data_IF_397016714587
#
_entry.id   IF_397016714587
#
_cell.length_a   1.000
_cell.length_b   1.000
_cell.length_c   1.000
_cell.angle_alpha   90.00
_cell.angle_beta   90.00
_cell.angle_gamma   90.00
#
_symmetry.space_group_name_H-M   'P 1'
#
loop_
_entity.id
_entity.type
_entity.pdbx_description
1 polymer ?
#
# COMPACT_ATOMS: atom_id res chain seq x y z
N UNK A 1 -33.42 30.26 -56.67
CA UNK A 1 -32.49 29.56 -57.39
C UNK A 1 -31.14 28.97 -56.47
N UNK A 2 -30.87 28.06 -56.73
CA UNK A 2 -29.52 26.83 -55.89
C UNK A 2 -28.85 26.27 -57.67
N UNK A 3 -27.19 26.17 -57.52
CA UNK A 3 -26.86 25.25 -57.86
C UNK A 3 -26.04 24.71 -56.74
N UNK A 4 -25.50 23.41 -56.25
CA UNK A 4 -25.09 22.47 -56.40
C UNK A 4 -23.60 22.84 -56.81
N UNK A 5 -22.40 22.27 -56.28
CA UNK A 5 -22.23 21.75 -55.14
C UNK A 5 -20.92 20.63 -56.27
N UNK A 6 -19.76 20.82 -55.05
CA UNK A 6 -18.43 20.10 -55.85
C UNK A 6 -17.70 19.32 -54.95
N UNK A 7 -17.65 18.27 -54.26
CA UNK A 7 -16.65 17.61 -53.23
C UNK A 7 -15.35 17.49 -53.88
N UNK A 8 -14.02 17.70 -53.27
CA UNK A 8 -13.21 16.95 -53.45
C UNK A 8 -12.18 16.48 -52.01
N UNK A 9 -11.29 16.04 -52.08
CA UNK A 9 -10.81 14.68 -51.44
C UNK A 9 -9.44 14.39 -51.22
N UNK A 10 -8.91 14.34 -50.33
CA UNK A 10 -7.44 13.66 -50.35
C UNK A 10 -7.22 13.13 -48.83
N UNK A 11 -7.49 11.79 -48.47
CA UNK A 11 -6.51 11.05 -47.92
C UNK A 11 -5.20 11.09 -47.97
N UNK A 12 -4.51 10.90 -46.59
CA UNK A 12 -3.94 9.58 -46.64
C UNK A 12 -3.97 8.88 -45.27
N UNK A 13 -4.44 8.15 -44.63
CA UNK A 13 -3.60 6.80 -44.44
C UNK A 13 -2.54 6.84 -43.86
N UNK A 14 -2.77 6.37 -42.76
CA UNK A 14 -1.13 4.91 -42.30
C UNK A 14 -1.82 4.69 -40.78
N UNK A 15 -2.06 3.30 -40.90
CA UNK A 15 -2.54 2.62 -39.44
C UNK A 15 -0.88 2.04 -39.84
N UNK A 16 0.08 1.80 -38.46
CA UNK A 16 0.12 0.65 -38.71
C UNK A 16 0.54 -0.19 -36.96
N UNK A 17 0.12 -1.15 -36.83
CA UNK A 17 0.05 -2.20 -35.72
C UNK A 17 1.17 -3.33 -36.08
N UNK A 18 2.36 -3.59 -35.38
CA UNK A 18 2.51 -5.28 -34.99
C UNK A 18 3.24 -5.58 -33.63
N UNK A 19 3.25 -6.15 -33.26
CA UNK A 19 3.62 -7.08 -32.05
C UNK A 19 4.67 -7.86 -32.36
N UNK A 20 5.39 -8.29 -30.66
CA UNK A 20 6.07 -9.90 -30.50
C UNK A 20 7.78 -9.78 -31.20
N UNK A 21 8.61 -10.07 -30.64
CA UNK A 21 9.16 -11.11 -30.40
C UNK A 21 10.13 -11.30 -29.15
N UNK A 22 9.83 -12.58 -28.10
CA UNK A 22 10.34 -13.01 -27.37
C UNK A 22 12.01 -13.18 -27.47
N UNK A 23 12.53 -13.13 -26.36
CA UNK A 23 14.08 -13.82 -25.78
C UNK A 23 14.36 -14.41 -24.33
N UNK A 24 13.81 -15.76 -24.85
CA UNK A 24 13.83 -17.08 -23.50
C UNK A 24 15.32 -17.12 -23.44
N UNK A 25 15.13 -17.32 -21.80
CA UNK A 25 16.33 -18.38 -21.45
C UNK A 25 16.01 -19.84 -20.73
N UNK A 26 16.29 -20.57 -21.15
CA UNK A 26 15.63 -21.92 -20.34
C UNK A 26 16.36 -22.38 -20.72
N UNK A 27 17.95 -23.76 -19.48
CA UNK A 27 17.20 -24.24 -18.43
C UNK A 27 18.57 -24.77 -18.05
N UNK A 28 18.66 -25.11 -16.67
CA UNK A 28 19.35 -26.20 -16.63
C UNK A 28 18.55 -26.40 -15.11
N UNK A 29 18.02 -27.70 -14.52
CA UNK A 29 17.61 -28.33 -13.12
C UNK A 29 19.27 -29.11 -11.90
N UNK A 30 18.23 -28.58 -10.72
CA UNK A 30 18.66 -29.63 -9.58
C UNK A 30 17.69 -29.38 -8.50
N UNK A 31 16.78 -30.39 -8.65
CA UNK A 31 15.55 -30.73 -8.09
C UNK A 31 15.77 -30.17 -6.04
N UNK A 32 14.98 -29.90 -5.78
CA UNK A 32 14.12 -30.22 -4.57
C UNK A 32 12.55 -29.85 -4.58
N UNK A 33 11.64 -30.54 -3.83
CA UNK A 33 10.69 -30.50 -3.93
C UNK A 33 9.46 -29.35 -3.56
N UNK A 34 8.76 -28.73 -4.35
CA UNK A 34 8.06 -27.58 -4.35
C UNK A 34 7.11 -27.60 -3.88
N UNK A 35 6.48 -27.53 -2.46
CA UNK A 35 5.19 -27.73 -1.78
C UNK A 35 4.57 -27.04 -2.78
N UNK A 36 2.99 -27.68 -3.01
CA UNK A 36 2.32 -27.57 -4.08
C UNK A 36 1.61 -25.97 -3.77
N UNK A 37 1.94 -25.19 -5.17
CA UNK A 37 1.30 -24.15 -4.76
C UNK A 37 -0.48 -23.91 -4.69
N UNK A 38 -0.36 -23.80 -3.44
CA UNK A 38 -2.09 -23.04 -3.20
C UNK A 38 -2.13 -22.00 -4.08
N UNK A 39 -2.82 -21.68 -5.04
CA UNK A 39 -3.33 -20.65 -5.96
C UNK A 39 -3.73 -19.70 -4.82
N UNK A 40 -3.48 -19.43 -4.14
CA UNK A 40 -3.81 -17.46 -3.00
C UNK A 40 -4.35 -17.11 -4.67
N UNK A 41 -5.49 -17.00 -4.63
CA UNK A 41 -6.45 -15.56 -5.32
C UNK A 41 -5.54 -14.23 -4.77
N UNK A 42 -4.63 -13.68 -5.92
CA UNK A 42 -4.04 -12.30 -5.66
C UNK A 42 -5.22 -11.60 -4.71
N UNK A 43 -4.97 -11.53 -3.55
CA UNK A 43 -5.89 -10.67 -3.21
C UNK A 43 -5.48 -9.19 -3.41
N UNK A 44 -6.73 -8.21 -3.78
CA UNK A 44 -6.21 -7.21 -4.58
C UNK A 44 -5.98 -5.86 -3.25
N UNK A 45 -4.60 -5.67 -3.40
CA UNK A 45 -3.63 -5.07 -1.61
C UNK A 45 -4.60 -4.05 -2.05
N UNK A 46 -4.70 -2.96 -0.75
CA UNK A 46 -4.93 -1.50 -0.54
C UNK A 46 -2.95 -0.93 0.20
N UNK A 47 -3.06 -0.13 0.02
CA UNK A 47 -1.81 0.55 0.46
C UNK A 47 -1.78 1.79 0.86
N UNK A 48 -1.69 1.83 2.31
CA UNK A 48 -2.28 2.91 3.28
C UNK A 48 -0.71 3.57 3.85
N UNK A 49 -0.39 4.43 5.01
CA UNK A 49 0.52 5.32 5.44
C UNK A 49 0.31 5.26 6.81
N UNK A 50 0.67 5.27 8.01
CA UNK A 50 1.12 5.45 9.25
C UNK A 50 1.62 6.49 9.06
N UNK A 51 1.77 7.59 10.08
CA UNK A 51 2.88 8.75 9.86
C UNK A 51 2.64 9.65 11.34
N UNK A 52 3.62 8.92 12.10
CA UNK A 52 3.99 10.14 13.39
C UNK A 52 5.03 11.12 13.54
N UNK A 53 4.28 12.25 14.44
CA UNK A 53 5.10 13.32 14.61
C UNK A 53 6.19 12.68 15.47
N UNK A 54 6.45 11.96 16.04
CA UNK A 54 7.66 11.03 16.97
C UNK A 54 8.25 10.07 16.39
N UNK A 55 9.58 9.36 17.16
CA UNK A 55 10.05 8.58 16.70
C UNK A 55 9.49 7.36 17.23
N UNK A 56 8.91 6.28 16.72
CA UNK A 56 8.01 4.77 16.56
C UNK A 56 9.18 4.12 15.64
N UNK A 57 9.88 3.09 16.64
CA UNK A 57 9.90 1.83 16.12
C UNK A 57 9.22 0.41 15.92
N UNK A 58 9.62 0.07 14.67
CA UNK A 58 8.93 -1.38 14.85
C UNK A 58 8.58 -2.14 15.63
N UNK A 59 9.98 -2.63 16.47
CA UNK A 59 9.28 -3.59 17.52
C UNK A 59 8.67 -3.05 18.62
N UNK A 60 8.60 -1.60 18.85
CA UNK A 60 7.43 -0.65 19.78
C UNK A 60 6.19 -1.47 19.68
N UNK A 61 6.40 -0.91 18.47
CA UNK A 61 4.60 -1.20 17.58
C UNK A 61 4.65 -2.72 17.68
N UNK A 62 5.23 -3.73 17.94
CA UNK A 62 4.59 -5.04 17.56
C UNK A 62 4.52 -5.40 19.16
N UNK A 63 5.17 -4.52 19.81
CA UNK A 63 5.07 -4.48 21.73
C UNK A 63 3.92 -4.36 22.11
N UNK A 64 3.32 -2.93 21.35
CA UNK A 64 1.76 -2.52 21.72
C UNK A 64 0.70 -3.41 21.54
N UNK A 65 0.97 -4.16 20.07
CA UNK A 65 0.06 -5.25 19.57
C UNK A 65 0.11 -6.53 20.27
N UNK A 66 1.35 -6.98 21.10
CA UNK A 66 1.12 -8.10 22.17
C UNK A 66 0.53 -7.55 23.15
N UNK A 67 0.86 -6.50 23.88
CA UNK A 67 -0.05 -5.89 25.02
C UNK A 67 -1.51 -6.10 24.87
N UNK A 68 -2.15 -5.38 23.37
CA UNK A 68 -3.49 -5.44 23.39
C UNK A 68 -3.96 -7.02 22.93
N UNK A 69 -3.28 -8.31 23.01
CA UNK A 69 -3.85 -9.45 22.47
C UNK A 69 -3.41 -9.68 21.31
N UNK A 70 -2.72 -9.44 20.47
CA UNK A 70 -2.15 -10.16 19.22
C UNK A 70 -1.20 -11.17 19.49
N UNK A 71 -1.62 -11.70 19.31
CA UNK A 71 -0.71 -13.07 19.30
C UNK A 71 0.29 -13.99 18.20
N UNK A 72 -0.69 -13.38 16.90
CA UNK A 72 0.84 -13.98 15.47
C UNK A 72 1.22 -12.70 14.86
N UNK A 73 2.22 -12.50 15.10
CA UNK A 73 3.01 -11.47 14.94
C UNK A 73 4.60 -11.72 14.39
N UNK A 74 4.78 -11.49 12.95
CA UNK A 74 5.51 -11.96 12.08
C UNK A 74 7.00 -10.42 12.13
N UNK A 75 7.86 -10.13 13.22
CA UNK A 75 8.64 -9.06 13.20
C UNK A 75 9.60 -9.45 12.40
N UNK A 76 10.61 -9.12 11.40
CA UNK A 76 11.99 -8.52 10.74
C UNK A 76 12.32 -7.12 10.59
N UNK A 77 12.95 -7.27 12.10
CA UNK A 77 12.68 -5.77 12.81
C UNK A 77 14.49 -5.01 11.63
N UNK A 78 15.63 -6.10 11.55
CA UNK A 78 16.14 -5.34 10.25
C UNK A 78 15.91 -4.83 9.52
N UNK A 79 14.62 -5.19 8.52
CA UNK A 79 13.90 -4.65 7.63
C UNK A 79 13.10 -3.98 7.56
N UNK A 80 12.73 -3.69 8.96
CA UNK A 80 12.02 -2.67 9.52
C UNK A 80 10.50 -3.34 9.08
N UNK A 81 10.19 -4.46 9.15
CA UNK A 81 9.03 -5.09 8.81
C UNK A 81 7.83 -6.12 9.82
N UNK A 82 6.60 -5.51 10.15
CA UNK A 82 5.90 -6.08 10.88
C UNK A 82 4.65 -7.13 9.75
N UNK A 83 4.03 -7.85 10.58
CA UNK A 83 3.35 -8.73 9.55
C UNK A 83 2.28 -9.11 11.24
N UNK A 84 0.80 -8.69 10.92
CA UNK A 84 0.14 -8.70 11.89
C UNK A 84 -0.60 -10.15 11.32
N UNK A 85 -1.10 -10.95 11.65
CA UNK A 85 -1.64 -12.18 10.83
C UNK A 85 -3.35 -12.04 12.17
N UNK A 86 -4.79 -12.23 11.54
CA UNK A 86 -5.61 -12.03 12.14
C UNK A 86 -6.96 -13.11 11.91
N UNK A 87 -7.41 -13.16 12.37
CA UNK A 87 -8.39 -14.40 12.65
C UNK A 87 -9.14 -14.12 10.80
N UNK A 88 -9.11 -15.23 10.69
CA UNK A 88 -9.47 -15.47 9.06
C UNK A 88 -8.82 -15.48 7.81
N UNK A 89 -7.67 -15.65 7.91
CA UNK A 89 -6.38 -15.43 7.44
C UNK A 89 -6.26 -14.04 6.45
N UNK A 90 -6.78 -12.95 7.04
CA UNK A 90 -6.23 -11.77 7.07
C UNK A 90 -4.71 -11.48 7.65
N UNK A 91 -4.14 -10.64 7.05
CA UNK A 91 -2.76 -9.85 7.24
C UNK A 91 -2.85 -8.42 7.12
N UNK A 92 -1.93 -8.08 8.02
CA UNK A 92 -2.00 -6.11 7.74
C UNK A 92 -0.30 -5.72 7.89
N UNK A 93 0.50 -5.43 7.11
CA UNK A 93 2.09 -5.51 6.98
C UNK A 93 2.19 -4.23 6.93
N UNK A 94 2.97 -3.91 7.88
CA UNK A 94 3.90 -2.60 8.48
C UNK A 94 5.22 -2.72 7.61
N UNK A 95 6.09 -1.68 7.00
CA UNK A 95 6.95 -1.53 6.35
C UNK A 95 7.35 -0.06 6.52
N UNK A 96 8.69 -0.41 6.73
CA UNK A 96 9.45 1.51 7.65
C UNK A 96 9.55 2.07 6.46
N UNK A 97 8.76 3.22 5.66
CA UNK A 97 9.06 4.06 4.58
C UNK A 97 10.43 4.59 4.75
N UNK A 98 11.73 4.02 4.24
CA UNK A 98 12.55 4.98 4.10
C UNK A 98 13.10 6.30 2.88
N UNK A 99 12.01 5.61 2.26
CA UNK A 99 12.52 6.13 0.56
C UNK A 99 12.28 8.02 0.69
N UNK A 100 12.68 9.17 0.51
CA UNK A 100 12.54 9.86 0.86
C UNK A 100 11.39 10.24 -0.62
N UNK A 101 10.09 10.84 -0.25
CA UNK A 101 9.03 11.95 -1.11
C UNK A 101 9.86 12.26 -2.05
N UNK A 102 9.56 12.41 -3.27
CA UNK A 102 9.92 13.16 -4.20
C UNK A 102 8.98 14.18 -5.17
N UNK A 103 8.17 14.16 -5.06
CA UNK A 103 7.24 15.32 -5.01
C UNK A 103 7.33 16.77 -4.03
N UNK A 104 7.17 17.80 -4.85
CA UNK A 104 7.40 19.18 -3.87
C UNK A 104 6.29 19.22 -2.74
N UNK A 105 4.58 18.69 -3.35
CA UNK A 105 3.68 18.90 -2.07
C UNK A 105 3.82 17.75 -1.08
N UNK A 106 4.36 16.66 -1.36
CA UNK A 106 3.98 15.81 -0.39
C UNK A 106 5.61 15.63 0.38
N UNK A 107 6.83 16.66 0.01
CA UNK A 107 7.85 16.62 1.19
C UNK A 107 6.55 17.74 1.86
N UNK A 108 6.11 19.01 1.56
CA UNK A 108 5.57 20.21 2.13
C UNK A 108 4.32 19.33 3.23
N UNK A 109 3.71 18.42 2.73
CA UNK A 109 2.50 17.59 3.48
C UNK A 109 3.17 17.07 4.65
N UNK A 110 4.51 16.48 4.72
CA UNK A 110 4.95 15.98 5.74
C UNK A 110 6.37 17.19 6.66
N UNK A 111 6.74 17.87 5.71
CA UNK A 111 7.60 18.95 6.69
C UNK A 111 6.20 19.57 7.49
N UNK A 112 5.48 20.16 6.88
CA UNK A 112 4.57 21.32 7.69
C UNK A 112 3.70 20.50 9.22
N UNK A 113 3.65 18.95 9.24
CA UNK A 113 3.17 18.12 10.11
C UNK A 113 4.13 17.66 10.85
N UNK A 114 5.67 17.75 10.79
CA UNK A 114 6.46 17.51 11.59
C UNK A 114 6.64 16.01 11.50
N UNK A 115 6.51 15.60 10.35
CA UNK A 115 6.89 14.00 10.83
C UNK A 115 7.84 13.62 10.26
N UNK A 116 8.49 12.57 11.92
CA UNK A 116 9.54 11.81 11.78
C UNK A 116 9.33 10.78 11.76
N UNK A 117 8.37 9.64 11.46
CA UNK A 117 8.28 8.07 11.13
C UNK A 117 6.95 7.65 10.49
N UNK A 118 7.54 6.90 8.95
CA UNK A 118 6.39 6.46 8.16
C UNK A 118 6.64 4.82 8.17
N UNK A 119 5.36 4.43 8.25
CA UNK A 119 5.20 2.93 7.85
C UNK A 119 4.10 2.77 6.50
N UNK A 120 5.06 2.34 5.57
CA UNK A 120 3.50 1.80 4.75
C UNK A 120 2.84 0.92 5.13
N UNK A 121 1.56 0.44 5.16
CA UNK A 121 0.83 -0.27 5.66
C UNK A 121 0.09 -0.74 4.46
N UNK A 122 0.45 -2.45 3.94
CA UNK A 122 -0.54 -3.43 3.14
C UNK A 122 -1.57 -4.01 3.74
N UNK A 123 -2.84 -4.27 3.65
CA UNK A 123 -4.02 -5.04 3.66
C UNK A 123 -4.60 -5.61 2.04
N UNK A 124 -5.22 -6.54 2.79
CA UNK A 124 -6.36 -6.97 1.85
C UNK A 124 -7.35 -6.34 1.74
N UNK A 125 -7.92 -5.95 0.27
CA UNK A 125 -8.63 -5.02 0.09
C UNK A 125 -10.03 -5.11 0.54
N UNK A 126 -10.83 -4.63 0.76
CA UNK A 126 -12.25 -4.42 1.54
C UNK A 126 -11.84 -4.84 3.19
N UNK A 127 -10.57 -4.68 3.91
CA UNK A 127 -10.38 -5.12 5.59
C UNK A 127 -10.11 -4.33 6.21
N UNK A 128 -10.74 -2.88 5.65
CA UNK A 128 -10.38 -1.74 6.46
C UNK A 128 -10.89 -1.36 7.82
N UNK A 129 -12.15 -2.39 8.21
CA UNK A 129 -12.41 -2.60 9.52
C UNK A 129 -11.36 -3.24 10.58
N UNK A 130 -10.29 -3.93 10.26
CA UNK A 130 -9.48 -4.85 10.62
C UNK A 130 -8.05 -3.81 10.87
N UNK A 131 -8.21 -2.64 9.78
CA UNK A 131 -7.09 -2.01 10.10
C UNK A 131 -7.77 -0.75 11.23
N UNK A 132 -8.90 -0.53 11.17
CA UNK A 132 -9.01 0.58 12.32
C UNK A 132 -9.08 -0.53 13.27
N UNK A 133 -9.43 -1.62 13.84
CA UNK A 133 -8.78 -2.13 15.00
C UNK A 133 -7.23 -2.35 15.81
N UNK A 134 -6.67 -2.73 14.20
CA UNK A 134 -4.91 -2.85 14.95
C UNK A 134 -4.51 -1.06 15.29
N UNK A 135 -4.85 -0.08 13.88
CA UNK A 135 -4.23 1.60 13.72
C UNK A 135 -4.67 2.04 15.33
N UNK A 136 -6.07 1.73 16.25
CA UNK A 136 -6.60 2.12 16.98
C UNK A 136 -5.46 2.09 18.35
N UNK A 137 -4.99 0.81 18.53
CA UNK A 137 -4.22 0.25 19.62
C UNK A 137 -2.87 1.31 19.46
N UNK A 138 -2.52 1.59 18.19
CA UNK A 138 -1.00 2.03 17.86
C UNK A 138 -1.48 3.64 17.94
N UNK A 139 -2.29 4.07 17.68
CA UNK A 139 -2.66 5.53 18.00
C UNK A 139 -3.08 5.84 19.07
N UNK A 140 -3.46 5.13 20.20
CA UNK A 140 -3.73 5.16 21.81
C UNK A 140 -2.54 5.44 22.69
N UNK A 141 -1.21 4.66 21.68
CA UNK A 141 -0.14 4.96 22.62
C UNK A 141 0.52 5.97 21.88
N UNK A 142 0.61 6.27 20.63
CA UNK A 142 1.21 7.38 19.73
C UNK A 142 0.92 8.30 18.89
N UNK A 143 0.96 9.53 18.95
CA UNK A 143 0.04 11.06 18.10
C UNK A 143 0.76 9.84 16.60
N UNK A 144 -0.30 10.36 15.80
CA UNK A 144 -0.46 10.25 14.23
C UNK A 144 -1.52 10.46 13.31
N UNK A 145 -1.61 10.10 11.94
CA UNK A 145 -2.28 9.72 11.55
C UNK A 145 -2.33 8.79 10.27
N UNK A 146 -3.25 7.78 9.71
CA UNK A 146 -3.63 6.94 9.10
C UNK A 146 -4.14 7.39 7.67
N UNK A 147 -3.39 7.40 6.77
CA UNK A 147 -3.76 8.39 5.10
C UNK A 147 -3.85 6.99 4.27
N UNK A 148 -4.43 7.55 3.15
CA UNK A 148 -4.51 6.10 1.77
C UNK A 148 -3.26 6.86 1.22
N UNK A 149 -2.75 5.90 0.37
CA UNK A 149 -1.64 6.06 -0.43
C UNK A 149 -2.14 6.62 -1.69
N UNK A 150 -2.30 7.74 -1.88
CA UNK A 150 -2.95 8.80 -2.60
C UNK A 150 -2.53 10.00 -3.03
N UNK A 151 -2.36 10.88 -4.17
CA UNK A 151 -2.13 11.92 -4.23
C UNK A 151 -2.25 12.99 -2.95
N UNK A 152 -3.22 13.03 -2.62
CA UNK A 152 -3.68 14.21 -1.55
C UNK A 152 -3.80 13.60 -0.34
N UNK A 153 -3.25 11.79 -0.26
CA UNK A 153 -3.03 11.30 1.20
C UNK A 153 -4.80 11.22 1.76
N UNK A 154 -5.67 11.59 1.05
CA UNK A 154 -7.09 11.29 1.36
C UNK A 154 -7.22 10.21 1.37
N UNK A 155 -8.45 9.18 2.16
CA UNK A 155 -8.89 9.16 3.36
C UNK A 155 -8.18 10.14 4.53
N UNK A 156 -7.77 10.77 5.47
CA UNK A 156 -7.15 10.96 6.64
C UNK A 156 -8.18 10.39 8.04
N UNK A 157 -7.29 9.35 8.58
CA UNK A 157 -7.96 9.24 9.65
C UNK A 157 -6.90 9.67 11.20
N UNK A 158 -7.43 9.93 12.38
CA UNK A 158 -6.59 10.35 13.49
C UNK A 158 -7.37 9.51 14.24
N UNK A 159 -6.79 9.32 15.51
CA UNK A 159 -7.70 8.58 16.94
C UNK A 159 -9.02 8.95 16.92
N UNK A 160 -9.36 10.21 16.93
CA UNK A 160 -10.44 10.92 17.24
C UNK A 160 -11.47 10.20 16.12
N UNK A 161 -10.85 10.16 14.56
CA UNK A 161 -11.80 9.63 13.62
C UNK A 161 -11.77 8.29 13.31
N UNK A 162 -10.97 7.22 13.71
CA UNK A 162 -11.07 5.93 14.03
C UNK A 162 -12.03 5.49 14.78
N UNK A 163 -12.54 6.16 15.70
CA UNK A 163 -13.56 5.85 16.76
C UNK A 163 -15.05 6.38 16.30
N UNK A 164 -14.75 7.48 15.60
CA UNK A 164 -16.49 7.41 15.37
C UNK A 164 -17.34 6.57 14.44
N UNK A 165 -16.91 5.71 13.51
CA UNK A 165 -17.52 4.97 12.62
C UNK A 165 -17.34 3.39 13.46
N UNK A 166 -17.18 3.14 14.47
CA UNK A 166 -17.15 1.87 15.15
C UNK A 166 -18.68 1.93 15.92
#
# INVERSE_FOLDING_TARGET
MKPFGIKNNHINKAQDNNSKNNKSYTTKNIGTKKPAAIKQTQAEQSDWFYMSTTDVKISDIAACLEEAGYTELDLWEDMGVLQVELAGKFSIDFEHFTTPFKDPLDKAFIESRKIQTIYTITLQKGNFYNLRMVMSKILDKWEGIVCADTADFEPVYDKNRLKADS
#
